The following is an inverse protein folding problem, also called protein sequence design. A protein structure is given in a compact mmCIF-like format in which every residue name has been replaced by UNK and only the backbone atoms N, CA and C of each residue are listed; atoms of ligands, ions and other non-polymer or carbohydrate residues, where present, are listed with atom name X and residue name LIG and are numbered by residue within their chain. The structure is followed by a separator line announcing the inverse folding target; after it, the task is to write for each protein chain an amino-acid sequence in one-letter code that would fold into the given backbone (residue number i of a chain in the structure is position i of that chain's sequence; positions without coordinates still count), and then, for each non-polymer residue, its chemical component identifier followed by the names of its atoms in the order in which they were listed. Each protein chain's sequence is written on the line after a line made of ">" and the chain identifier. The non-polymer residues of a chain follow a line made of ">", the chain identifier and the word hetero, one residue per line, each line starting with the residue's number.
data_IF_204571543698
#
_entry.id   IF_204571543698
#
_cell.length_a   1.000
_cell.length_b   1.000
_cell.length_c   1.000
_cell.angle_alpha   90.00
_cell.angle_beta   90.00
_cell.angle_gamma   90.00
#
_symmetry.space_group_name_H-M   'P 1'
#
loop_
_entity.id
_entity.type
_entity.pdbx_description
1 polymer ?
#
# COMPACT_ATOMS: atom_id res chain seq x y z
N UNK A 1 -18.90 -6.38 25.74
CA UNK A 1 -19.54 -7.38 26.38
C UNK A 1 -19.69 -7.78 28.12
N UNK A 2 -20.59 -8.11 28.35
CA UNK A 2 -20.93 -8.05 30.11
C UNK A 2 -20.30 -9.01 30.52
N UNK A 3 -19.57 -9.48 31.42
CA UNK A 3 -19.35 -10.95 31.91
C UNK A 3 -20.11 -10.30 33.34
N UNK A 4 -21.09 -12.25 33.90
CA UNK A 4 -21.62 -11.94 35.23
C UNK A 4 -21.37 -12.81 36.09
N UNK A 5 -20.98 -13.20 36.94
CA UNK A 5 -20.41 -14.09 38.11
C UNK A 5 -22.22 -14.40 38.80
N UNK A 6 -22.23 -15.44 38.44
CA UNK A 6 -23.17 -16.85 39.11
C UNK A 6 -22.75 -18.06 39.83
N UNK A 7 -24.04 -18.31 40.61
CA UNK A 7 -23.96 -19.39 41.08
C UNK A 7 -22.98 -20.23 42.23
N UNK A 8 -22.23 -19.14 43.56
CA UNK A 8 -21.31 -19.34 44.65
C UNK A 8 -21.52 -20.62 44.99
N UNK A 9 -20.63 -21.47 45.05
CA UNK A 9 -20.83 -22.44 46.23
C UNK A 9 -20.29 -22.62 47.31
N UNK A 10 -20.29 -23.48 48.54
CA UNK A 10 -19.81 -23.91 49.61
C UNK A 10 -20.00 -22.26 50.51
N UNK A 11 -21.08 -21.87 50.43
CA UNK A 11 -21.57 -20.70 51.31
C UNK A 11 -21.10 -19.35 51.20
N UNK A 12 -20.68 -19.44 49.96
CA UNK A 12 -20.18 -18.21 49.66
C UNK A 12 -21.07 -17.07 48.99
N UNK A 13 -20.89 -15.63 49.12
CA UNK A 13 -22.00 -14.91 48.26
C UNK A 13 -21.64 -14.00 47.17
N UNK A 14 -21.92 -13.39 46.28
CA UNK A 14 -21.48 -12.69 45.24
C UNK A 14 -21.00 -11.01 45.99
N UNK A 15 -20.32 -10.90 45.35
CA UNK A 15 -19.93 -9.13 45.90
C UNK A 15 -20.14 -8.22 45.18
N UNK A 16 -20.08 -6.77 45.56
CA UNK A 16 -20.41 -5.61 44.61
C UNK A 16 -19.45 -5.08 43.88
N UNK A 17 -18.62 -4.99 42.57
CA UNK A 17 -19.33 -5.41 41.54
C UNK A 17 -19.26 -6.74 41.05
N UNK A 18 -20.69 -7.52 41.14
CA UNK A 18 -20.77 -8.21 40.14
C UNK A 18 -20.94 -8.85 38.78
N UNK A 19 -20.82 -7.74 38.62
CA UNK A 19 -20.63 -7.48 36.61
C UNK A 19 -19.24 -6.79 36.55
N UNK A 20 -18.42 -7.04 35.34
CA UNK A 20 -17.29 -6.73 35.43
C UNK A 20 -18.14 -6.61 33.23
N UNK A 21 -17.64 -5.17 32.17
CA UNK A 21 -17.14 -4.61 31.20
C UNK A 21 -16.11 -5.23 30.43
N UNK A 22 -16.14 -6.17 29.52
CA UNK A 22 -15.11 -6.80 28.64
C UNK A 22 -15.19 -5.58 27.36
N UNK A 23 -14.46 -5.03 27.13
CA UNK A 23 -14.11 -4.10 25.66
C UNK A 23 -13.26 -4.76 25.24
N UNK A 24 -13.81 -5.32 23.73
CA UNK A 24 -12.83 -5.55 22.55
C UNK A 24 -12.40 -4.68 21.91
N UNK A 25 -11.39 -4.18 21.99
CA UNK A 25 -10.43 -3.52 21.23
C UNK A 25 -10.20 -3.86 19.68
N UNK A 26 -11.40 -3.29 18.73
CA UNK A 26 -10.68 -3.63 17.11
C UNK A 26 -9.44 -2.96 17.35
N UNK A 27 -8.94 -4.45 16.27
CA UNK A 27 -7.22 -3.39 15.83
C UNK A 27 -7.57 -4.16 14.60
N UNK A 28 -8.36 -4.19 13.85
CA UNK A 28 -8.19 -4.40 12.27
C UNK A 28 -8.31 -3.22 11.44
N UNK A 29 -7.31 -2.53 11.89
CA UNK A 29 -7.22 -1.21 11.16
C UNK A 29 -6.50 -1.67 9.45
N UNK A 30 -7.04 -0.78 8.66
CA UNK A 30 -6.48 -1.57 7.04
C UNK A 30 -5.21 -0.90 7.10
N UNK A 31 -4.38 0.01 7.94
CA UNK A 31 -3.26 0.45 7.94
C UNK A 31 -2.96 1.31 6.89
N UNK A 32 -1.89 1.89 6.69
CA UNK A 32 -1.35 3.02 6.40
C UNK A 32 -0.65 2.88 4.76
N UNK A 33 -0.87 2.65 3.44
CA UNK A 33 -0.57 2.28 2.22
C UNK A 33 -0.16 3.37 2.03
N UNK A 34 1.48 3.47 1.07
CA UNK A 34 2.10 4.22 0.50
C UNK A 34 3.46 3.88 -0.26
N UNK A 35 3.83 4.61 -1.00
CA UNK A 35 5.33 3.90 -1.56
C UNK A 35 6.33 3.87 -1.03
N UNK A 36 7.06 2.70 -1.02
CA UNK A 36 8.23 3.06 -0.51
C UNK A 36 9.20 3.27 -0.97
N UNK A 37 9.57 4.34 -1.69
CA UNK A 37 10.13 5.84 -1.87
C UNK A 37 10.04 6.84 -2.74
N UNK A 38 9.89 8.10 -2.34
CA UNK A 38 9.20 9.01 -3.40
C UNK A 38 9.98 9.06 -4.67
N UNK A 39 11.27 8.87 -4.80
CA UNK A 39 11.79 8.49 -5.92
C UNK A 39 12.21 7.16 -6.26
N UNK A 40 12.09 6.77 -7.37
CA UNK A 40 12.73 5.42 -8.49
C UNK A 40 13.46 5.97 -9.32
N UNK A 41 14.16 5.44 -10.12
CA UNK A 41 15.25 5.11 -11.06
C UNK A 41 15.01 3.75 -11.80
N UNK A 42 15.43 3.85 -12.89
CA UNK A 42 15.28 2.84 -13.84
C UNK A 42 16.36 2.85 -14.87
N UNK A 43 17.05 2.17 -15.64
CA UNK A 43 17.95 2.50 -16.79
C UNK A 43 17.15 2.08 -18.11
N UNK A 44 17.23 2.89 -19.02
CA UNK A 44 16.10 2.88 -20.51
C UNK A 44 16.35 1.68 -20.92
N UNK A 45 17.70 0.84 -20.94
CA UNK A 45 18.34 -0.19 -21.72
C UNK A 45 18.14 -1.30 -20.61
N UNK A 46 17.41 -1.46 -19.27
CA UNK A 46 17.28 -2.43 -18.60
C UNK A 46 16.59 -3.78 -18.93
N UNK A 47 17.69 -4.85 -18.60
CA UNK A 47 17.48 -5.84 -19.67
C UNK A 47 15.96 -6.45 -19.21
N UNK A 48 15.20 -6.33 -18.21
CA UNK A 48 13.71 -6.86 -17.80
C UNK A 48 12.64 -5.87 -18.61
N UNK A 49 13.20 -4.79 -19.42
CA UNK A 49 12.13 -3.76 -19.76
C UNK A 49 11.39 -2.85 -18.74
N UNK A 50 11.61 -3.20 -17.40
CA UNK A 50 10.66 -3.25 -16.80
C UNK A 50 11.53 -2.64 -15.28
N UNK A 51 10.56 -1.15 -14.81
CA UNK A 51 10.66 -0.41 -13.45
C UNK A 51 10.20 -1.37 -12.51
N UNK A 52 10.27 -1.61 -11.43
CA UNK A 52 9.39 -2.01 -10.49
C UNK A 52 9.51 -0.91 -9.22
N UNK A 53 8.08 -0.91 -8.97
CA UNK A 53 7.54 0.25 -7.74
C UNK A 53 7.01 -0.33 -6.60
N UNK A 54 7.15 -0.37 -5.58
CA UNK A 54 6.91 -0.71 -4.62
C UNK A 54 5.86 -0.39 -3.65
N UNK A 55 4.90 -0.29 -3.11
CA UNK A 55 4.04 -0.01 -2.26
C UNK A 55 3.78 -0.90 -0.71
N UNK A 56 4.00 -0.32 0.33
CA UNK A 56 4.08 -0.81 1.69
C UNK A 56 2.81 -0.65 2.34
N UNK A 57 2.32 -1.83 2.97
CA UNK A 57 1.40 -1.29 4.34
C UNK A 57 1.84 -1.74 5.81
N UNK A 58 1.31 -0.67 6.62
CA UNK A 58 2.00 -0.07 7.99
C UNK A 58 0.89 -0.16 8.78
N UNK A 59 1.16 -0.40 10.57
CA UNK A 59 0.10 0.00 11.29
C UNK A 59 -1.19 -0.95 10.75
N UNK A 60 -1.38 -1.57 10.54
CA UNK A 60 -2.52 -2.77 10.31
C UNK A 60 -2.31 -3.74 8.97
N UNK A 61 -2.94 -5.06 9.45
CA UNK A 61 -2.46 -5.97 8.13
C UNK A 61 -3.20 -7.13 8.65
N UNK A 62 -4.19 -7.00 9.24
CA UNK A 62 -4.95 -8.05 9.89
C UNK A 62 -6.13 -8.38 8.82
N UNK A 63 -6.58 -7.57 8.01
CA UNK A 63 -7.59 -7.40 7.08
C UNK A 63 -7.29 -7.10 5.28
N UNK A 64 -7.37 -7.59 4.85
CA UNK A 64 -7.59 -7.51 2.96
C UNK A 64 -7.79 -5.88 2.83
N UNK A 65 -7.10 -5.55 2.06
CA UNK A 65 -7.13 -4.01 1.38
C UNK A 65 -6.81 -3.63 0.01
N UNK A 66 -7.47 -2.67 -0.62
CA UNK A 66 -6.85 -2.35 -2.51
C UNK A 66 -6.49 -1.00 -1.98
N UNK A 67 -5.57 -0.54 -3.02
CA UNK A 67 -5.57 1.09 -3.51
C UNK A 67 -5.10 1.06 -5.15
N UNK A 68 -5.70 1.89 -5.96
CA UNK A 68 -5.42 2.05 -6.89
C UNK A 68 -4.05 2.63 -7.10
N UNK A 69 -3.57 2.19 -8.25
CA UNK A 69 -2.47 3.64 -8.37
C UNK A 69 -2.57 4.14 -10.03
N UNK A 70 -1.90 4.99 -10.42
CA UNK A 70 -2.16 5.50 -11.49
C UNK A 70 -0.50 6.08 -11.90
N UNK A 71 -0.41 6.22 -13.33
CA UNK A 71 0.99 6.49 -13.86
C UNK A 71 0.68 7.80 -15.02
N UNK A 72 0.94 8.59 -14.96
CA UNK A 72 0.99 9.82 -15.79
C UNK A 72 2.11 10.42 -16.16
N UNK A 73 2.03 10.92 -17.34
CA UNK A 73 3.57 11.60 -17.94
C UNK A 73 3.73 12.47 -17.00
N UNK A 74 5.06 13.04 -17.09
CA UNK A 74 5.90 13.58 -16.49
C UNK A 74 7.09 14.19 -17.73
N UNK A 75 8.00 14.24 -17.94
CA UNK A 75 8.78 14.89 -18.76
C UNK A 75 8.93 13.54 -20.01
N UNK A 76 8.29 12.30 -20.07
CA UNK A 76 8.36 10.85 -20.37
C UNK A 76 7.50 10.97 -20.97
N UNK A 77 6.89 9.84 -22.36
CA UNK A 77 5.69 10.28 -23.19
C UNK A 77 5.43 8.76 -23.11
N UNK A 78 3.76 8.58 -22.24
CA UNK A 78 3.55 6.83 -22.91
C UNK A 78 3.28 6.75 -24.37
N UNK A 79 3.32 5.25 -25.07
CA UNK A 79 4.42 5.54 -25.88
C UNK A 79 5.39 5.12 -26.53
N UNK A 80 5.80 6.74 -26.08
CA UNK A 80 7.18 6.87 -26.70
C UNK A 80 8.30 5.91 -25.73
N UNK A 81 8.74 6.95 -24.97
CA UNK A 81 9.71 6.18 -23.38
C UNK A 81 9.38 5.47 -22.42
N UNK A 82 7.69 5.12 -22.09
CA UNK A 82 7.17 4.20 -21.21
C UNK A 82 5.57 3.64 -21.89
N UNK A 83 4.94 2.59 -21.05
CA UNK A 83 4.01 2.13 -21.22
C UNK A 83 2.98 2.79 -20.58
N UNK A 84 1.66 3.42 -20.02
CA UNK A 84 1.48 3.59 -19.10
C UNK A 84 0.27 2.79 -18.49
N UNK A 85 0.47 2.22 -17.31
CA UNK A 85 -0.86 0.73 -16.79
C UNK A 85 -1.29 0.78 -15.87
N UNK A 86 -2.35 1.67 -15.65
CA UNK A 86 -2.89 1.50 -14.35
C UNK A 86 -3.73 0.69 -13.66
N UNK A 87 -3.33 0.43 -12.35
CA UNK A 87 -4.33 -0.98 -12.17
C UNK A 87 -5.18 -1.18 -10.78
N UNK A 88 -5.10 -1.71 -9.77
CA UNK A 88 -5.36 -1.62 -8.39
C UNK A 88 -4.75 -3.34 -7.47
N UNK A 89 -4.16 -2.95 -6.05
CA UNK A 89 -3.09 -3.60 -5.62
C UNK A 89 -4.24 -4.16 -4.90
N UNK A 90 -4.19 -4.83 -4.36
CA UNK A 90 -4.78 -5.89 -3.80
C UNK A 90 -4.28 -6.98 -2.44
N UNK A 91 -3.90 -6.25 -1.46
CA UNK A 91 -3.37 -7.08 -0.36
C UNK A 91 -4.08 -7.56 0.52
N UNK A 92 -3.60 -8.90 0.44
CA UNK A 92 -4.23 -9.88 1.22
C UNK A 92 -4.15 -10.01 3.02
N UNK A 93 -4.98 -10.75 4.12
CA UNK A 93 -4.42 -10.71 5.32
C UNK A 93 -2.73 -10.92 5.50
N UNK A 94 -2.16 -10.25 6.79
CA UNK A 94 -1.00 -10.45 6.90
C UNK A 94 0.19 -9.88 5.88
N UNK A 95 -0.22 -9.39 4.77
CA UNK A 95 0.33 -8.76 3.42
C UNK A 95 0.91 -7.23 3.54
N UNK A 96 2.44 -7.18 3.57
CA UNK A 96 2.51 -5.72 4.48
C UNK A 96 3.20 -4.86 3.16
N UNK A 97 3.57 -5.64 1.59
CA UNK A 97 3.83 -4.98 0.60
C UNK A 97 3.64 -5.90 -0.68
N UNK A 98 3.42 -4.79 -1.73
CA UNK A 98 3.24 -5.37 -2.92
C UNK A 98 3.95 -4.44 -4.03
N UNK A 99 4.23 -5.11 -5.36
CA UNK A 99 4.83 -4.84 -6.38
C UNK A 99 3.85 -4.25 -7.76
N UNK A 100 4.29 -3.33 -8.41
CA UNK A 100 3.49 -3.52 -10.10
C UNK A 100 4.69 -3.13 -10.98
N UNK A 101 4.56 -3.62 -12.09
CA UNK A 101 6.11 -2.54 -13.17
C UNK A 101 5.40 -1.91 -13.95
N UNK A 102 6.20 -0.66 -14.58
CA UNK A 102 6.05 -0.02 -15.73
C UNK A 102 7.15 -0.43 -16.75
N UNK A 103 6.33 -0.35 -18.10
CA UNK A 103 6.79 -1.22 -19.04
C UNK A 103 8.07 -0.06 -19.44
N UNK A 104 9.20 -0.21 -19.73
CA UNK A 104 10.08 0.84 -19.89
C UNK A 104 10.41 0.79 -21.27
N UNK A 105 10.52 1.58 -22.54
CA UNK A 105 10.64 1.30 -24.06
C UNK A 105 11.85 2.02 -24.28
N UNK A 106 13.12 1.18 -24.47
CA UNK A 106 14.62 1.69 -25.46
C UNK A 106 14.21 2.01 -26.59
N UNK A 107 14.54 2.95 -26.66
CA UNK A 107 14.52 3.47 -28.14
C UNK A 107 16.61 4.45 -28.24
N UNK A 108 17.07 4.03 -29.72
CA UNK A 108 18.19 4.17 -30.24
C UNK A 108 18.70 5.59 -29.42
N UNK A 109 18.28 6.91 -29.42
CA UNK A 109 18.51 7.69 -29.48
C UNK A 109 18.82 8.32 -27.83
N UNK A 110 19.83 9.31 -28.01
CA UNK A 110 20.35 10.02 -26.91
C UNK A 110 19.96 11.02 -26.23
N UNK A 111 18.75 11.11 -25.52
CA UNK A 111 17.94 11.92 -24.80
C UNK A 111 18.41 12.00 -23.00
N UNK A 112 17.85 13.61 -22.60
CA UNK A 112 17.85 14.00 -21.11
C UNK A 112 17.53 12.80 -20.68
N UNK A 113 17.64 12.19 -19.07
CA UNK A 113 16.64 11.65 -18.50
C UNK A 113 15.19 12.33 -18.35
N UNK A 114 14.38 11.15 -18.41
CA UNK A 114 12.93 11.62 -18.55
C UNK A 114 12.12 10.96 -17.31
N UNK A 115 10.87 12.05 -16.75
CA UNK A 115 10.37 11.54 -15.50
C UNK A 115 8.89 11.27 -16.03
N UNK A 116 8.41 10.09 -14.81
CA UNK A 116 6.78 9.41 -15.20
C UNK A 116 6.45 9.94 -13.47
N UNK A 117 4.58 10.44 -13.65
CA UNK A 117 4.34 10.43 -12.11
C UNK A 117 3.64 9.75 -11.87
N UNK A 118 3.53 9.36 -10.56
CA UNK A 118 2.79 7.95 -9.60
C UNK A 118 2.18 8.32 -8.65
N UNK A 119 0.61 7.97 -8.75
CA UNK A 119 0.05 8.48 -7.55
C UNK A 119 -0.85 7.29 -6.87
N UNK A 120 -0.97 6.43 -5.60
CA UNK A 120 -1.74 5.92 -5.44
C UNK A 120 -3.22 7.17 -5.31
N UNK A 121 -4.18 6.24 -5.06
CA UNK A 121 -5.75 6.14 -5.38
C UNK A 121 -6.59 5.61 -4.16
N UNK A 122 -7.72 5.84 -4.20
CA UNK A 122 -8.89 5.32 -3.97
C UNK A 122 -8.73 3.63 -2.57
N UNK A 123 -8.18 4.03 -1.78
CA UNK A 123 -7.93 2.82 -0.62
C UNK A 123 -9.38 2.55 -0.17
N UNK A 124 -9.32 1.31 -0.09
CA UNK A 124 -10.70 0.69 0.39
C UNK A 124 -10.22 -0.46 1.25
N UNK A 125 -10.96 -0.78 2.37
CA UNK A 125 -11.13 -1.68 3.39
C UNK A 125 -10.48 -1.40 4.89
N UNK A 126 -10.42 -0.11 4.69
CA UNK A 126 -10.24 0.81 6.15
C UNK A 126 -8.60 1.04 5.98
N UNK A 127 -8.10 0.81 4.68
CA UNK A 127 -6.72 1.53 4.94
C UNK A 127 -6.94 2.79 4.20
N UNK A 128 -5.36 3.64 4.74
CA UNK A 128 -5.45 5.43 4.67
C UNK A 128 -4.30 5.00 3.79
N UNK A 129 -4.22 6.35 2.89
CA UNK A 129 -2.40 6.57 1.86
C UNK A 129 -2.16 7.46 3.13
N UNK A 130 -0.68 7.18 3.33
CA UNK A 130 0.54 7.67 3.62
C UNK A 130 0.75 8.83 3.24
N UNK A 131 2.34 9.38 3.63
CA UNK A 131 2.53 10.81 3.17
C UNK A 131 3.40 10.94 1.41
N UNK A 132 3.82 9.26 1.51
CA UNK A 132 3.68 9.36 -0.06
C UNK A 132 3.23 8.42 -0.89
N UNK A 133 2.17 9.24 -0.88
CA UNK A 133 0.92 8.82 -1.76
C UNK A 133 1.33 9.30 -3.27
N UNK A 134 2.15 10.08 -3.38
CA UNK A 134 2.98 9.96 -4.96
C UNK A 134 4.10 9.84 -4.50
N UNK A 135 4.57 9.36 -6.20
CA UNK A 135 6.23 9.64 -6.68
C UNK A 135 6.73 9.91 -7.56
N UNK A 136 8.21 9.88 -8.03
CA UNK A 136 8.47 10.07 -9.29
C UNK A 136 9.82 9.12 -9.77
N UNK A 137 9.39 8.35 -10.96
CA UNK A 137 10.41 7.66 -11.54
C UNK A 137 11.19 8.23 -12.59
N UNK A 138 12.54 8.47 -12.45
CA UNK A 138 12.56 8.69 -13.53
C UNK A 138 12.93 7.68 -14.30
N UNK A 139 13.88 7.76 -15.45
CA UNK A 139 13.81 7.04 -16.88
C UNK A 139 15.63 7.59 -17.26
N UNK A 140 16.47 6.72 -16.85
CA UNK A 140 18.35 7.26 -16.85
C UNK A 140 18.31 6.58 -18.19
N UNK A 141 18.38 7.54 -18.53
CA UNK A 141 19.33 7.85 -20.63
C UNK A 141 20.36 6.41 -20.33
N UNK A 142 20.95 5.83 -21.22
CA UNK A 142 22.10 4.63 -21.54
C UNK A 142 23.08 5.33 -21.59
#
# INVERSE_FOLDING_TARGET
>A
MNLTLSNPTGGATLGTPDTAVLTIIDNDTGGVLQFSSATYSVNEGVLSGKAVIKVTRSGGSASGVSVDYTITDGTAVSGTDYNATNGTLIFAAGQTSKTFTIDIINDPVDEPNKTVNLALLNPQGGAILGLRDTAVLTIVNK
#
